data_IF_246161404272
#
_entry.id   IF_246161404272
#
_cell.length_a   1.000
_cell.length_b   1.000
_cell.length_c   1.000
_cell.angle_alpha   90.00
_cell.angle_beta   90.00
_cell.angle_gamma   90.00
#
_symmetry.space_group_name_H-M   'P 1'
#
loop_
_entity.id
_entity.type
_entity.pdbx_description
1 polymer ?
#
# COMPACT_ATOMS: atom_id res chain seq x y z
N UNK A 1 -6.88 -10.84 11.84
CA UNK A 1 -7.27 -9.31 11.70
C UNK A 1 -8.76 -9.87 10.59
N UNK A 2 -8.78 -10.35 9.14
CA UNK A 2 -9.60 -9.86 8.39
C UNK A 2 -9.31 -11.02 7.44
N UNK A 3 -10.30 -11.76 6.82
CA UNK A 3 -10.24 -12.20 5.31
C UNK A 3 -10.25 -11.26 4.00
N UNK A 4 -9.20 -10.79 2.74
CA UNK A 4 -9.53 -10.04 1.76
C UNK A 4 -9.67 -10.89 0.57
N UNK A 5 -10.50 -10.43 -0.03
CA UNK A 5 -11.76 -11.17 -1.36
C UNK A 5 -10.28 -11.76 -2.32
N UNK A 6 -9.97 -10.80 -2.94
CA UNK A 6 -8.70 -11.02 -3.56
C UNK A 6 -7.53 -9.32 -3.67
N UNK A 7 -6.03 -9.50 -4.06
CA UNK A 7 -5.23 -8.43 -4.08
C UNK A 7 -5.76 -7.88 -5.60
N UNK A 8 -6.21 -6.45 -5.30
CA UNK A 8 -6.95 -5.65 -6.21
C UNK A 8 -7.50 -6.26 -7.75
N UNK A 9 -8.09 -6.34 -7.10
CA UNK A 9 -9.67 -6.92 -7.98
C UNK A 9 -10.07 -5.68 -8.71
N UNK A 10 -9.97 -5.56 -9.95
CA UNK A 10 -10.42 -4.89 -11.05
C UNK A 10 -12.01 -5.32 -11.46
N UNK A 11 -12.84 -3.94 -12.12
CA UNK A 11 -13.87 -3.90 -12.63
C UNK A 11 -14.80 -5.44 -12.10
N UNK A 12 -15.17 -5.01 -10.15
CA UNK A 12 -15.89 -5.73 -9.48
C UNK A 12 -17.29 -6.85 -10.04
N UNK A 13 -17.44 -7.38 -10.10
CA UNK A 13 -18.69 -8.34 -10.18
C UNK A 13 -19.39 -7.95 -8.42
N UNK A 14 -20.37 -7.00 -8.11
CA UNK A 14 -21.12 -6.95 -7.18
C UNK A 14 -21.87 -8.19 -6.23
N UNK A 15 -22.56 -8.81 -7.36
CA UNK A 15 -22.90 -10.20 -7.10
C UNK A 15 -21.68 -11.30 -6.56
N UNK A 16 -20.41 -11.16 -6.84
CA UNK A 16 -19.56 -12.19 -6.44
C UNK A 16 -18.73 -11.68 -5.51
N UNK A 17 -18.59 -10.10 -4.75
CA UNK A 17 -18.35 -9.62 -3.77
C UNK A 17 -19.07 -9.85 -2.59
N UNK A 18 -20.49 -9.18 -2.72
CA UNK A 18 -21.42 -9.85 -2.16
C UNK A 18 -21.61 -11.49 -1.65
N UNK A 19 -21.84 -12.56 -2.74
CA UNK A 19 -21.84 -13.78 -2.06
C UNK A 19 -20.81 -14.57 -1.33
N UNK A 20 -18.85 -14.34 -1.89
CA UNK A 20 -17.89 -14.22 -1.62
C UNK A 20 -17.92 -13.85 -0.15
N UNK A 21 -18.05 -12.61 0.29
CA UNK A 21 -17.44 -11.49 1.40
C UNK A 21 -18.66 -12.70 2.48
N UNK A 22 -20.05 -12.79 1.97
CA UNK A 22 -21.13 -13.29 2.70
C UNK A 22 -20.67 -14.90 3.53
N UNK A 23 -20.36 -15.44 2.53
CA UNK A 23 -19.21 -16.85 2.67
C UNK A 23 -18.72 -17.02 3.56
N UNK A 24 -17.38 -16.02 3.67
CA UNK A 24 -16.63 -16.11 4.55
C UNK A 24 -16.98 -15.63 5.94
N UNK A 25 -18.29 -14.52 5.90
CA UNK A 25 -18.56 -14.63 7.03
C UNK A 25 -19.06 -15.35 8.06
N UNK A 26 -20.07 -16.15 7.23
CA UNK A 26 -20.46 -17.86 7.75
C UNK A 26 -19.34 -18.58 7.69
N UNK A 27 -17.90 -18.86 7.40
CA UNK A 27 -16.70 -19.85 7.86
C UNK A 27 -16.26 -19.36 8.75
N UNK A 28 -16.37 -17.72 9.05
CA UNK A 28 -15.22 -17.52 9.72
C UNK A 28 -15.82 -16.24 10.57
N UNK A 29 -17.20 -16.30 11.39
CA UNK A 29 -17.99 -15.03 12.00
C UNK A 29 -17.49 -14.28 12.77
N UNK A 30 -15.98 -14.51 13.33
CA UNK A 30 -15.37 -13.39 14.65
C UNK A 30 -14.39 -12.85 13.60
N UNK A 31 -14.11 -13.43 12.14
CA UNK A 31 -12.70 -12.15 10.79
C UNK A 31 -12.75 -11.11 10.30
N UNK A 32 -12.79 -9.68 10.44
CA UNK A 32 -13.03 -8.80 9.57
C UNK A 32 -13.32 -9.57 8.06
N UNK A 33 -13.67 -9.22 7.20
CA UNK A 33 -13.60 -9.00 5.57
C UNK A 33 -13.86 -7.75 4.65
N UNK A 34 -12.99 -7.58 3.70
CA UNK A 34 -12.52 -6.57 2.43
C UNK A 34 -12.45 -7.20 1.31
N UNK A 35 -12.48 -6.24 0.60
CA UNK A 35 -12.68 -6.30 -0.94
C UNK A 35 -10.34 -6.27 -1.74
N UNK A 36 -10.03 -5.65 -1.11
CA UNK A 36 -8.96 -5.39 -1.89
C UNK A 36 -8.23 -4.59 -2.76
N UNK A 37 -9.52 -3.43 -2.92
CA UNK A 37 -9.34 -2.70 -4.44
C UNK A 37 -8.41 -1.43 -4.23
N UNK A 38 -7.84 -1.12 -5.15
CA UNK A 38 -6.92 0.18 -5.35
C UNK A 38 -7.72 1.34 -5.15
N UNK A 39 -9.13 1.66 -5.11
CA UNK A 39 -9.65 2.67 -4.57
C UNK A 39 -10.01 3.67 -6.09
N UNK A 40 -10.25 4.99 -6.24
CA UNK A 40 -10.76 5.99 -7.16
C UNK A 40 -9.92 5.73 -8.40
N UNK A 41 -8.52 5.55 -8.35
CA UNK A 41 -7.93 5.46 -9.68
C UNK A 41 -8.75 4.31 -10.49
N UNK A 42 -8.90 2.95 -10.10
CA UNK A 42 -9.04 2.11 -11.24
C UNK A 42 -11.15 2.23 -10.70
N UNK A 43 -11.59 2.04 -9.72
CA UNK A 43 -12.58 2.18 -9.21
C UNK A 43 -13.42 2.90 -10.07
N UNK A 44 -14.92 2.76 -10.87
CA UNK A 44 -15.82 3.91 -11.00
C UNK A 44 -16.59 4.39 -9.95
N UNK A 45 -16.50 3.50 -8.82
CA UNK A 45 -17.87 3.98 -7.64
C UNK A 45 -17.21 3.25 -6.03
N UNK A 46 -15.86 3.99 -5.66
CA UNK A 46 -15.61 3.17 -4.25
C UNK A 46 -16.67 2.75 -3.34
N UNK A 47 -17.46 3.54 -3.37
CA UNK A 47 -18.71 3.46 -2.36
C UNK A 47 -19.48 1.69 -3.11
N UNK A 48 -19.54 2.12 -4.11
CA UNK A 48 -20.36 0.42 -4.20
C UNK A 48 -19.06 -0.98 -4.58
N UNK A 49 -17.87 -0.82 -4.53
CA UNK A 49 -17.11 -1.84 -4.27
C UNK A 49 -17.15 -2.57 -2.83
N UNK A 50 -17.57 -1.97 -1.94
CA UNK A 50 -17.72 -1.81 -0.52
C UNK A 50 -19.32 -1.96 -0.14
N UNK A 51 -20.36 -2.13 -0.93
CA UNK A 51 -21.55 -1.62 -0.44
C UNK A 51 -22.13 -3.20 0.14
N UNK A 52 -21.63 -4.31 0.28
CA UNK A 52 -22.01 -5.48 0.60
C UNK A 52 -21.88 -4.98 2.35
N UNK A 53 -23.15 -5.58 3.10
CA UNK A 53 -23.48 -5.38 4.47
C UNK A 53 -21.89 -6.53 4.80
N UNK A 54 -21.48 -7.45 4.52
CA UNK A 54 -20.51 -8.30 4.80
C UNK A 54 -19.26 -8.27 4.39
N UNK A 55 -19.01 -7.23 4.18
CA UNK A 55 -17.48 -6.23 3.70
C UNK A 55 -17.12 -5.49 5.46
N UNK A 56 -16.33 -5.11 5.82
CA UNK A 56 -16.21 -4.20 7.37
C UNK A 56 -15.96 -3.38 7.11
N UNK A 57 -14.90 -2.94 5.94
CA UNK A 57 -13.59 -2.02 6.39
C UNK A 57 -13.51 -1.97 4.61
N UNK A 58 -13.10 -0.96 3.79
CA UNK A 58 -12.79 -0.75 2.75
C UNK A 58 -10.89 -0.38 2.70
N UNK A 59 -10.83 -0.58 1.34
CA UNK A 59 -8.85 -0.43 1.31
C UNK A 59 -8.96 0.42 -0.26
N UNK A 60 -7.64 1.07 -0.16
CA UNK A 60 -7.17 2.01 -1.10
C UNK A 60 -5.66 1.87 -1.93
N UNK A 61 -5.16 1.74 -2.64
CA UNK A 61 -3.93 1.21 -2.70
C UNK A 61 -3.43 2.80 -3.31
N UNK A 62 -1.85 3.09 -3.72
CA UNK A 62 -1.28 4.31 -3.99
C UNK A 62 0.41 3.98 -4.59
N UNK A 63 0.14 4.04 -6.19
CA UNK A 63 0.95 3.41 -7.20
C UNK A 63 1.77 4.31 -8.03
N UNK A 64 1.91 5.86 -7.43
CA UNK A 64 2.18 7.35 -8.37
C UNK A 64 3.03 6.88 -9.12
N UNK A 65 4.11 5.74 -9.06
CA UNK A 65 4.75 5.49 -10.35
C UNK A 65 4.16 4.45 -11.44
N UNK A 66 3.79 3.82 -10.88
CA UNK A 66 2.71 2.59 -11.77
C UNK A 66 1.73 3.70 -12.37
N UNK A 67 1.22 4.32 -12.22
CA UNK A 67 0.16 5.43 -12.50
C UNK A 67 0.54 6.89 -13.56
N UNK A 68 1.96 6.34 -13.52
CA UNK A 68 2.69 7.79 -14.18
C UNK A 68 2.86 8.64 -13.70
N UNK A 69 2.54 9.20 -13.02
CA UNK A 69 2.58 10.57 -12.00
C UNK A 69 4.16 10.52 -11.44
N UNK A 70 4.83 9.88 -11.12
CA UNK A 70 6.06 9.51 -10.85
C UNK A 70 7.14 9.09 -11.63
N UNK A 71 7.82 9.83 -12.15
CA UNK A 71 8.93 9.27 -12.67
C UNK A 71 10.37 9.40 -11.76
N UNK A 72 10.98 8.34 -11.88
CA UNK A 72 12.29 8.10 -10.71
C UNK A 72 13.43 8.64 -11.41
N UNK A 73 13.82 8.49 -12.98
CA UNK A 73 14.85 9.44 -13.58
C UNK A 73 14.88 10.44 -13.62
N UNK A 74 13.37 11.18 -13.51
CA UNK A 74 13.29 12.83 -13.30
C UNK A 74 12.42 13.26 -12.16
N UNK A 75 13.35 12.59 -10.86
CA UNK A 75 12.29 12.56 -9.64
C UNK A 75 12.29 14.65 -9.08
N UNK A 76 13.39 15.14 -9.19
CA UNK A 76 13.43 16.66 -8.93
C UNK A 76 12.14 16.92 -9.81
N UNK A 77 11.59 17.13 -10.93
CA UNK A 77 10.42 17.73 -11.80
C UNK A 77 9.23 16.97 -11.14
N UNK A 78 9.15 15.55 -11.14
CA UNK A 78 8.20 14.78 -10.84
C UNK A 78 7.93 14.97 -9.50
N UNK A 79 8.75 14.68 -8.20
CA UNK A 79 8.13 14.19 -6.77
C UNK A 79 7.00 15.40 -6.29
N UNK A 80 7.19 16.49 -6.60
CA UNK A 80 6.03 17.40 -5.97
C UNK A 80 4.81 17.29 -6.74
N UNK A 81 4.64 17.08 -7.82
CA UNK A 81 3.65 16.14 -8.42
C UNK A 81 2.88 15.05 -8.29
N UNK A 82 3.66 14.28 -7.82
CA UNK A 82 3.65 12.96 -7.21
C UNK A 82 2.87 12.86 -5.68
N UNK A 83 3.52 13.62 -4.77
CA UNK A 83 3.11 14.24 -3.85
C UNK A 83 1.70 15.08 -3.56
N UNK A 84 1.44 16.02 -4.15
CA UNK A 84 0.27 16.39 -4.37
C UNK A 84 -0.85 16.05 -4.60
N UNK A 85 -0.31 14.91 -6.04
CA UNK A 85 -1.66 13.89 -6.28
C UNK A 85 -2.03 12.75 -4.90
N UNK A 86 -0.37 12.19 -3.94
CA UNK A 86 -0.61 11.70 -3.40
C UNK A 86 -1.68 12.34 -2.38
N UNK A 87 -1.18 13.45 -1.71
CA UNK A 87 -2.18 14.14 -0.91
C UNK A 87 -3.87 14.06 -1.28
N UNK A 88 -3.98 14.44 -2.14
CA UNK A 88 -5.40 14.86 -3.09
C UNK A 88 -5.92 13.44 -3.09
N UNK A 89 -5.45 12.39 -3.52
CA UNK A 89 -6.20 11.10 -3.39
C UNK A 89 -6.13 10.62 -1.91
N UNK A 90 -5.36 10.61 -0.80
CA UNK A 90 -5.70 10.27 0.35
C UNK A 90 -6.56 10.98 0.85
N UNK A 91 -6.74 12.29 0.85
CA UNK A 91 -7.93 13.30 0.97
C UNK A 91 -9.21 13.01 0.42
N UNK A 92 -9.21 12.65 -1.23
CA UNK A 92 -10.53 11.61 -0.89
C UNK A 92 -11.40 11.01 -0.45
N UNK A 93 -10.60 9.85 -0.20
CA UNK A 93 -10.32 8.70 0.34
C UNK A 93 -10.69 9.03 1.84
N UNK A 94 -10.16 9.44 2.36
CA UNK A 94 -10.80 10.02 3.98
C UNK A 94 -11.76 10.54 3.72
N UNK A 95 -12.35 10.89 2.82
CA UNK A 95 -13.96 11.86 2.93
C UNK A 95 -14.98 10.94 2.76
N UNK A 96 -14.13 9.54 2.23
CA UNK A 96 -15.44 8.07 2.72
C UNK A 96 -15.87 7.62 3.67
N UNK A 97 -16.85 7.65 4.26
CA UNK A 97 -17.79 7.91 5.79
C UNK A 97 -18.43 6.11 5.81
N UNK A 98 -18.52 5.39 5.05
CA UNK A 98 -19.27 4.58 5.12
C UNK A 98 -18.82 3.99 6.04
N UNK A 99 -17.39 3.39 5.58
CA UNK A 99 -16.73 2.31 6.64
C UNK A 99 -15.62 2.44 7.02
N UNK A 100 -14.91 1.90 8.12
CA UNK A 100 -13.24 2.02 8.19
C UNK A 100 -12.21 2.31 6.77
N UNK A 101 -11.58 2.66 6.95
CA UNK A 101 -10.61 2.87 5.81
C UNK A 101 -9.10 2.42 5.68
N UNK A 102 -8.41 1.59 5.40
CA UNK A 102 -7.00 1.82 5.18
C UNK A 102 -6.34 1.64 4.24
N UNK A 103 -4.92 2.21 3.97
CA UNK A 103 -4.28 2.61 2.72
C UNK A 103 -3.45 1.33 2.76
N UNK A 104 -4.04 0.40 2.37
CA UNK A 104 -2.83 -1.01 2.26
C UNK A 104 -2.26 -1.85 1.20
N UNK A 105 -1.68 -0.66 0.09
CA UNK A 105 -0.18 -0.69 -0.43
C UNK A 105 0.01 0.71 -0.74
N UNK A 106 1.17 0.97 -0.82
CA UNK A 106 2.03 2.25 -1.03
C UNK A 106 3.24 1.87 -1.55
N UNK A 107 3.97 2.83 -2.57
CA UNK A 107 5.37 2.64 -2.54
C UNK A 107 5.95 3.18 -3.91
N UNK A 108 7.17 3.63 -3.80
CA UNK A 108 8.43 3.84 -4.60
C UNK A 108 9.12 3.29 -4.84
N UNK A 109 9.97 2.90 -6.17
CA UNK A 109 11.40 2.72 -6.53
C UNK A 109 12.29 3.27 -5.66
N UNK A 110 13.84 2.41 -5.78
CA UNK A 110 14.42 3.93 -5.07
C UNK A 110 15.20 4.75 -6.04
N UNK A 111 15.85 5.28 -5.79
CA UNK A 111 16.74 6.41 -6.89
C UNK A 111 16.69 6.21 -8.17
N UNK A 112 16.51 6.69 -8.96
CA UNK A 112 16.85 6.86 -10.69
C UNK A 112 16.39 5.37 -11.07
N UNK A 113 15.50 4.59 -10.51
CA UNK A 113 14.87 3.59 -10.58
C UNK A 113 16.14 2.13 -10.25
N UNK A 114 17.16 2.54 -9.59
CA UNK A 114 18.10 1.31 -9.56
C UNK A 114 17.57 0.14 -8.54
N UNK A 115 17.38 -1.07 -8.91
CA UNK A 115 17.30 -2.29 -8.25
C UNK A 115 18.01 -2.58 -7.17
N UNK A 116 19.30 -1.93 -7.25
CA UNK A 116 19.81 -2.75 -6.34
C UNK A 116 20.04 -2.23 -4.60
N UNK A 117 19.83 -3.29 -4.47
CA UNK A 117 19.58 -3.71 -2.39
C UNK A 117 20.75 -2.35 -1.60
N UNK A 118 21.71 -1.96 -2.38
CA UNK A 118 22.56 -0.63 -2.45
C UNK A 118 22.22 0.39 -3.08
N UNK A 119 21.50 0.86 -3.36
CA UNK A 119 21.14 2.18 -3.94
C UNK A 119 20.72 2.66 -3.18
N UNK A 120 21.02 4.59 -3.29
CA UNK A 120 19.43 5.38 -2.68
C UNK A 120 18.49 5.29 -2.94
N UNK A 121 17.85 5.56 -1.31
CA UNK A 121 16.52 5.25 -1.48
C UNK A 121 15.84 7.08 -0.44
N UNK A 122 16.71 8.23 -1.03
CA UNK A 122 16.72 9.50 -0.76
C UNK A 122 15.58 10.28 -0.68
N UNK A 123 14.91 9.48 -2.27
CA UNK A 123 13.30 10.13 -2.90
C UNK A 123 12.45 9.12 -2.18
N UNK A 124 12.59 8.16 -1.46
CA UNK A 124 11.65 7.13 -1.30
C UNK A 124 11.47 7.57 0.03
N UNK A 125 12.63 7.93 0.83
CA UNK A 125 12.29 8.40 2.45
C UNK A 125 11.43 9.39 2.56
N UNK A 126 11.98 10.99 1.60
CA UNK A 126 11.06 11.80 1.43
C UNK A 126 9.53 11.55 0.80
N UNK A 127 9.44 10.49 0.21
CA UNK A 127 7.93 10.14 -0.29
C UNK A 127 7.04 9.25 0.71
N UNK A 128 8.12 8.66 1.62
CA UNK A 128 7.30 7.60 2.85
C UNK A 128 6.74 9.08 3.75
N UNK A 129 7.55 9.48 4.33
CA UNK A 129 7.62 10.38 5.34
C UNK A 129 6.36 11.43 4.65
N UNK A 130 6.11 12.08 3.67
CA UNK A 130 4.67 12.43 3.34
C UNK A 130 3.68 12.06 3.31
N UNK A 131 3.75 10.40 2.51
CA UNK A 131 2.33 10.32 2.57
C UNK A 131 1.99 9.53 4.29
N UNK A 132 2.73 8.71 4.98
CA UNK A 132 2.51 8.88 6.31
C UNK A 132 2.18 9.67 7.33
N UNK A 133 2.32 11.50 6.92
CA UNK A 133 2.23 12.21 7.53
C UNK A 133 0.53 12.63 7.20
N UNK A 134 0.30 12.52 5.42
CA UNK A 134 -0.52 12.67 4.85
C UNK A 134 -2.19 11.69 5.58
N UNK A 135 -1.98 10.60 5.56
CA UNK A 135 -2.57 9.34 6.51
C UNK A 135 -2.75 9.47 8.00
N UNK A 136 -1.67 10.10 8.66
CA UNK A 136 -1.85 10.38 9.71
C UNK A 136 -3.07 11.35 10.03
N UNK A 137 -2.96 12.58 9.25
CA UNK A 137 -3.78 13.84 9.65
C UNK A 137 -5.35 13.64 9.40
N UNK A 138 -5.72 12.11 8.65
CA UNK A 138 -6.75 11.72 8.59
C UNK A 138 -6.70 10.42 9.67
N UNK A 139 -6.03 9.90 10.60
CA UNK A 139 -5.46 8.91 11.18
C UNK A 139 -6.09 7.11 10.52
N UNK A 140 -5.75 7.06 9.28
CA UNK A 140 -5.76 6.26 7.55
C UNK A 140 -4.47 5.17 8.44
N UNK A 141 -4.79 3.92 8.84
CA UNK A 141 -3.60 3.13 8.89
C UNK A 141 -3.23 2.72 7.46
N UNK A 142 -1.92 2.21 7.56
CA UNK A 142 -1.25 1.91 6.46
C UNK A 142 -0.28 0.65 6.35
N UNK A 143 -0.45 0.60 5.52
CA UNK A 143 0.71 -0.58 5.10
C UNK A 143 1.83 -0.68 3.56
N UNK A 144 3.15 -0.36 3.90
CA UNK A 144 3.71 -0.07 2.82
C UNK A 144 4.04 -1.27 2.21
N UNK A 145 4.17 -0.82 0.62
CA UNK A 145 5.08 -2.37 -0.01
C UNK A 145 5.93 -1.51 -0.70
N UNK A 146 6.77 -3.01 -0.22
CA UNK A 146 6.86 -3.68 1.10
C UNK A 146 8.09 -4.41 1.80
N UNK A 147 8.11 -5.24 2.46
CA UNK A 147 9.56 -5.33 3.50
C UNK A 147 9.87 -6.71 2.90
N UNK A 148 11.10 -6.44 2.06
CA UNK A 148 11.72 -7.47 1.71
C UNK A 148 13.55 -8.23 2.81
N UNK A 149 13.19 -7.41 4.02
CA UNK A 149 13.83 -8.05 4.83
C UNK A 149 15.95 -8.35 4.46
N UNK A 150 15.66 -9.52 4.75
CA UNK A 150 17.13 -10.09 4.92
C UNK A 150 17.39 -10.36 3.21
N UNK A 151 16.35 -10.90 2.60
CA UNK A 151 16.54 -11.44 0.77
C UNK A 151 16.92 -10.41 0.22
N UNK A 152 17.18 -10.55 -1.05
CA UNK A 152 18.42 -9.67 -1.81
C UNK A 152 18.09 -10.53 -3.02
N UNK A 153 17.94 -9.16 -4.12
CA UNK A 153 17.97 -9.82 -5.49
C UNK A 153 19.18 -10.58 -6.03
N UNK A 154 19.25 -11.47 -6.52
CA UNK A 154 20.36 -11.91 -6.89
C UNK A 154 20.95 -11.18 -8.38
N UNK A 155 20.21 -11.12 -8.74
CA UNK A 155 20.47 -10.02 -9.74
C UNK A 155 19.39 -9.25 -9.67
N UNK A 156 19.31 -7.93 -9.66
CA UNK A 156 18.89 -6.41 -9.42
C UNK A 156 17.79 -6.37 -10.88
N UNK A 157 16.86 -5.88 -11.39
CA UNK A 157 16.20 -5.74 -12.12
C UNK A 157 16.04 -6.73 -13.13
N UNK A 158 15.98 -7.67 -12.65
CA UNK A 158 15.30 -9.27 -13.30
C UNK A 158 13.91 -9.82 -12.28
N UNK A 159 13.14 -10.43 -12.88
CA UNK A 159 12.25 -10.86 -12.55
C UNK A 159 13.02 -12.32 -11.68
N UNK A 160 12.37 -12.89 -10.59
CA UNK A 160 12.14 -13.77 -9.58
C UNK A 160 12.05 -15.30 -10.46
N UNK A 161 14.06 -15.67 -10.18
CA UNK A 161 14.02 -17.50 -10.65
C UNK A 161 13.83 -18.28 -9.33
N UNK A 162 12.97 -19.91 -9.70
CA UNK A 162 13.31 -20.16 -8.62
C UNK A 162 14.32 -20.47 -8.17
N UNK A 163 14.73 -20.43 -6.66
CA UNK A 163 16.19 -20.47 -5.98
C UNK A 163 16.68 -19.12 -5.64
N UNK A 164 16.17 -18.40 -6.35
CA UNK A 164 16.59 -16.70 -5.50
C UNK A 164 16.01 -16.68 -4.16
N UNK A 165 15.69 -15.64 -3.50
CA UNK A 165 15.24 -15.17 -2.22
C UNK A 165 14.02 -15.06 -2.77
N UNK A 166 13.26 -14.57 -1.63
CA UNK A 166 11.72 -13.64 -1.34
C UNK A 166 12.01 -12.97 -0.86
N UNK A 167 11.35 -12.19 -1.41
CA UNK A 167 11.65 -10.42 -1.59
C UNK A 167 10.24 -9.95 -0.89
N UNK A 168 9.76 -8.57 -1.30
CA UNK A 168 8.64 -7.90 -0.93
C UNK A 168 8.49 -7.66 -2.58
N UNK A 169 8.80 -7.71 -3.49
CA UNK A 169 8.66 -7.93 -5.06
C UNK A 169 7.74 -9.30 -5.32
N UNK A 170 6.91 -9.27 -5.89
CA UNK A 170 6.01 -10.91 -6.71
C UNK A 170 6.90 -10.88 -7.52
N UNK A 171 7.48 -12.50 -8.49
CA UNK A 171 7.63 -12.78 -9.54
C UNK A 171 7.51 -12.26 -10.56
N UNK A 172 6.58 -11.46 -10.77
CA UNK A 172 6.03 -10.79 -11.96
C UNK A 172 6.74 -9.63 -12.45
N UNK A 173 7.47 -9.18 -10.95
CA UNK A 173 8.07 -7.47 -10.90
C UNK A 173 9.66 -7.72 -10.48
N UNK A 174 10.09 -6.77 -11.51
CA UNK A 174 11.39 -6.61 -11.04
C UNK A 174 12.38 -6.59 -9.59
N UNK A 175 12.93 -7.41 -9.61
CA UNK A 175 13.53 -7.96 -8.19
C UNK A 175 14.23 -6.46 -7.45
N UNK A 176 13.77 -6.50 -6.23
CA UNK A 176 14.42 -4.78 -5.51
C UNK A 176 13.42 -3.77 -6.23
N UNK A 177 11.94 -3.63 -6.91
CA UNK A 177 11.83 -2.83 -7.57
C UNK A 177 11.00 -1.39 -6.29
N UNK A 178 10.59 -2.26 -5.07
CA UNK A 178 9.62 -1.74 -4.18
C UNK A 178 10.18 -1.89 -2.43
N UNK A 179 10.84 -3.34 -3.01
CA UNK A 179 11.06 -3.99 -1.25
C UNK A 179 12.09 -3.24 -0.79
N UNK A 180 11.54 -2.85 1.28
CA UNK A 180 12.71 -2.04 1.85
C UNK A 180 13.41 -3.07 2.56
N UNK A 181 14.73 -3.33 2.53
CA UNK A 181 15.38 -4.19 3.40
C UNK A 181 15.59 -3.91 4.64
N UNK A 182 16.36 -4.86 5.18
CA UNK A 182 16.95 -4.73 6.72
C UNK A 182 17.66 -3.66 6.87
N UNK A 183 18.54 -3.41 5.78
CA UNK A 183 19.40 -2.58 5.54
C UNK A 183 19.34 -1.09 5.30
N UNK A 184 17.87 -0.79 4.88
CA UNK A 184 17.29 0.50 4.63
C UNK A 184 17.08 1.59 6.15
N UNK A 185 17.94 1.39 6.34
CA UNK A 185 17.88 2.21 7.59
C UNK A 185 17.22 3.54 8.22
N UNK A 186 17.26 4.63 7.21
CA UNK A 186 16.64 5.49 6.99
C UNK A 186 15.17 5.10 6.64
N UNK A 187 14.55 4.80 5.85
CA UNK A 187 12.86 4.27 5.56
C UNK A 187 12.48 3.51 6.61
N UNK A 188 13.25 2.41 7.84
CA UNK A 188 13.06 1.68 8.62
C UNK A 188 12.97 2.90 10.04
N UNK A 189 13.85 3.92 10.02
CA UNK A 189 13.58 4.74 10.86
C UNK A 189 12.01 5.17 10.50
N UNK A 190 11.90 5.97 9.38
CA UNK A 190 10.85 6.49 9.21
C UNK A 190 9.20 5.50 9.71
N UNK A 191 9.63 4.24 9.24
CA UNK A 191 8.43 3.21 9.43
C UNK A 191 8.43 3.67 10.76
N UNK A 192 9.32 3.33 12.04
CA UNK A 192 9.38 3.10 13.39
C UNK A 192 8.46 4.29 13.98
N UNK A 193 9.27 5.02 13.32
CA UNK A 193 8.83 6.68 14.15
C UNK A 193 7.22 6.93 13.80
N UNK A 194 6.63 6.76 12.36
CA UNK A 194 4.81 6.73 12.31
C UNK A 194 4.06 5.39 12.99
N UNK A 195 4.76 4.16 13.49
CA UNK A 195 4.14 3.15 14.07
C UNK A 195 4.35 3.41 15.59
N UNK A 196 4.97 4.23 16.32
CA UNK A 196 5.17 4.37 17.59
C UNK A 196 4.46 5.73 17.97
N UNK A 197 3.88 6.19 16.56
CA UNK A 197 2.78 7.50 17.30
C UNK A 197 1.35 6.62 17.02
N UNK A 198 1.46 5.95 16.61
CA UNK A 198 -0.39 5.07 16.11
C UNK A 198 -0.41 4.50 17.49
N UNK A 199 0.63 3.97 18.41
CA UNK A 199 -0.07 2.99 19.07
C UNK A 199 -0.04 4.01 20.55
N UNK A 200 0.34 4.76 20.88
CA UNK A 200 0.30 6.21 22.14
C UNK A 200 -1.42 6.55 21.84
N UNK A 201 -2.29 6.63 20.69
CA UNK A 201 -3.59 6.85 20.93
C UNK A 201 -4.41 5.69 21.69
N UNK A 202 -4.01 4.48 21.35
CA UNK A 202 -5.15 3.47 22.19
C UNK A 202 -5.25 3.45 23.32
N UNK A 203 -4.39 3.85 24.72
CA UNK A 203 -4.62 3.94 25.53
C UNK A 203 -4.80 4.63 26.34
N UNK A 204 -6.35 5.88 25.96
CA UNK A 204 -6.85 6.47 26.73
C UNK A 204 -8.13 6.32 26.16
N UNK A 205 -8.81 5.44 27.38
CA UNK A 205 -10.28 5.21 27.50
C UNK A 205 -10.70 3.98 27.93
N UNK A 206 -9.96 3.52 29.37
CA UNK A 206 -10.88 2.69 29.82
C UNK A 206 -10.64 3.50 31.18
#
# INVERSE_FOLDING_TARGET
MSWELANEPRRLNLTWVNQTACLLKQLAPKQLVTTGVEGNFVSKNFSNDHASPCIDYATFHLWVQNWGIYDPHNASATLPLALEFAKKYIDDHAAYKDKPIVLEEFGISRDNDDHSSTASITVRDQYYRAVFQFARNHNIPVNFWAYGGEGRPRIPHVNWAQGDDFIGDPPHEPQGWYSVYDTDTSTLEIIRHFASMTTTKSSANT
#
